data_IF_995772920665
#
_entry.id   IF_995772920665
#
_cell.length_a   1.000
_cell.length_b   1.000
_cell.length_c   1.000
_cell.angle_alpha   90.00
_cell.angle_beta   90.00
_cell.angle_gamma   90.00
#
_symmetry.space_group_name_H-M   'P 1'
#
loop_
_entity.id
_entity.type
_entity.pdbx_description
1 polymer ?
#
# COMPACT_ATOMS: atom_id res chain seq x y z
N UNK A 1 -0.76 -22.82 -18.47
CA UNK A 1 0.88 -23.53 -18.48
C UNK A 1 1.58 -22.52 -17.97
N UNK A 2 2.29 -22.07 -17.03
CA UNK A 2 3.39 -20.81 -17.00
C UNK A 2 4.30 -20.52 -18.53
N UNK A 3 4.44 -19.72 -19.08
CA UNK A 3 5.44 -19.19 -19.47
C UNK A 3 7.20 -18.91 -18.94
N UNK A 4 8.08 -18.72 -19.76
CA UNK A 4 9.65 -18.60 -18.82
C UNK A 4 9.72 -17.84 -17.94
N UNK A 5 8.77 -16.38 -17.41
CA UNK A 5 8.82 -16.29 -16.63
C UNK A 5 7.94 -17.02 -14.97
N UNK A 6 6.88 -17.29 -15.28
CA UNK A 6 6.57 -17.84 -14.73
C UNK A 6 7.23 -19.35 -14.39
N UNK A 7 7.92 -20.16 -15.12
CA UNK A 7 8.44 -21.25 -14.67
C UNK A 7 10.17 -21.19 -13.68
N UNK A 8 10.37 -19.63 -14.13
CA UNK A 8 11.49 -18.78 -13.40
C UNK A 8 10.80 -18.68 -11.79
N UNK A 9 9.83 -18.16 -11.88
CA UNK A 9 9.59 -17.31 -10.29
C UNK A 9 8.92 -18.70 -9.69
N UNK A 10 8.18 -19.72 -10.23
CA UNK A 10 7.74 -20.88 -9.70
C UNK A 10 9.52 -21.73 -8.61
N UNK A 11 10.72 -21.47 -9.28
CA UNK A 11 11.12 -21.95 -8.80
C UNK A 11 12.84 -20.86 -7.90
N UNK A 12 12.23 -19.71 -8.01
CA UNK A 12 13.56 -18.21 -7.53
C UNK A 12 12.39 -17.64 -6.54
N UNK A 13 11.29 -17.32 -6.54
CA UNK A 13 9.84 -16.75 -5.79
C UNK A 13 10.24 -17.27 -4.56
N UNK A 14 10.20 -18.34 -3.74
CA UNK A 14 10.17 -18.60 -2.30
C UNK A 14 11.75 -18.04 -2.17
N UNK A 15 12.48 -18.19 -2.43
CA UNK A 15 14.23 -17.61 -1.81
C UNK A 15 14.16 -15.99 -2.07
N UNK A 16 13.25 -15.43 -2.79
CA UNK A 16 13.49 -14.07 -3.22
C UNK A 16 12.28 -13.34 -1.82
N UNK A 17 11.39 -14.23 -1.91
CA UNK A 17 10.33 -13.34 -1.20
C UNK A 17 9.95 -13.94 -0.25
N UNK A 18 10.36 -15.12 0.00
CA UNK A 18 9.56 -16.53 0.98
C UNK A 18 8.36 -17.05 -0.01
N UNK A 19 7.39 -17.82 1.05
CA UNK A 19 6.89 -18.82 0.37
C UNK A 19 5.23 -18.08 0.19
N UNK A 20 4.59 -17.15 1.28
CA UNK A 20 3.50 -16.72 1.59
C UNK A 20 3.39 -14.95 0.29
N UNK A 21 4.31 -14.69 0.21
CA UNK A 21 4.64 -13.59 -0.38
C UNK A 21 5.09 -13.53 -2.13
N UNK A 22 5.47 -14.96 -2.39
CA UNK A 22 6.04 -15.52 -3.53
C UNK A 22 4.82 -15.59 -3.96
N UNK A 23 3.37 -16.55 -3.41
CA UNK A 23 2.23 -16.67 -4.06
C UNK A 23 1.46 -15.64 -4.43
N UNK A 24 1.71 -14.64 -3.38
CA UNK A 24 0.95 -13.36 -3.39
C UNK A 24 1.29 -12.50 -5.10
N UNK A 25 2.55 -12.72 -5.00
CA UNK A 25 3.30 -11.94 -6.26
C UNK A 25 3.01 -12.54 -7.55
N UNK A 26 2.75 -14.13 -7.62
CA UNK A 26 2.40 -14.66 -8.70
C UNK A 26 1.06 -14.91 -9.38
N UNK A 27 0.45 -14.47 -8.50
CA UNK A 27 -0.92 -14.38 -8.30
C UNK A 27 -1.54 -12.88 -9.05
N UNK A 28 -1.06 -11.85 -8.35
CA UNK A 28 -1.24 -10.40 -8.87
C UNK A 28 0.36 -9.71 -9.84
N UNK A 29 1.16 -10.44 -10.18
CA UNK A 29 2.11 -9.76 -11.10
C UNK A 29 2.32 -11.03 -12.21
N UNK A 30 2.97 -12.29 -11.73
CA UNK A 30 3.86 -13.33 -12.89
C UNK A 30 2.42 -13.90 -13.65
N UNK A 31 1.68 -14.21 -13.36
CA UNK A 31 0.34 -14.93 -13.88
C UNK A 31 -0.32 -13.82 -14.93
N UNK A 32 -0.44 -12.86 -14.58
CA UNK A 32 -1.46 -11.67 -15.80
C UNK A 32 0.28 -11.70 -17.04
N UNK A 33 1.26 -11.75 -17.01
CA UNK A 33 2.39 -11.35 -17.60
C UNK A 33 2.31 -12.67 -18.57
N UNK A 34 2.20 -13.83 -17.70
CA UNK A 34 2.63 -15.19 -18.19
C UNK A 34 1.42 -15.13 -19.82
N UNK A 35 -0.09 -14.77 -18.83
CA UNK A 35 -0.75 -14.80 -19.80
C UNK A 35 -1.10 -14.06 -20.72
N UNK A 36 -0.12 -12.96 -20.25
CA UNK A 36 -0.36 -11.86 -21.83
C UNK A 36 0.45 -12.61 -23.01
N UNK A 37 1.68 -14.15 -22.35
CA UNK A 37 2.77 -14.29 -23.88
C UNK A 37 1.83 -15.26 -23.98
N UNK A 38 1.43 -16.43 -23.50
CA UNK A 38 0.73 -17.22 -23.52
C UNK A 38 -0.70 -17.32 -24.45
N UNK A 39 -1.74 -16.10 -24.26
CA UNK A 39 -2.78 -15.73 -25.09
C UNK A 39 -3.06 -14.38 -26.09
N UNK A 40 -2.33 -13.60 -26.01
CA UNK A 40 -2.25 -12.23 -26.28
C UNK A 40 -2.99 -11.17 -25.69
N UNK A 41 -3.80 -11.72 -24.67
CA UNK A 41 -4.25 -10.67 -23.17
C UNK A 41 -3.27 -9.43 -23.11
N UNK A 42 -4.07 -8.50 -23.15
CA UNK A 42 -3.09 -7.24 -23.20
C UNK A 42 -2.87 -6.84 -21.93
N UNK A 43 -1.67 -6.37 -21.31
CA UNK A 43 -0.93 -6.63 -20.52
C UNK A 43 -0.06 -5.32 -20.68
N UNK A 44 0.16 -4.23 -20.13
CA UNK A 44 0.50 -2.86 -20.33
C UNK A 44 1.47 -2.94 -19.51
N UNK A 45 2.00 -3.50 -18.91
CA UNK A 45 4.01 -3.59 -18.43
C UNK A 45 4.75 -4.51 -19.85
N UNK A 46 4.36 -5.42 -20.05
CA UNK A 46 4.25 -5.96 -21.79
C UNK A 46 4.07 -5.34 -22.55
N UNK A 47 3.55 -4.11 -23.21
CA UNK A 47 3.26 -3.16 -23.92
C UNK A 47 4.48 -2.48 -23.53
N UNK A 48 4.58 -1.72 -22.51
CA UNK A 48 5.58 -1.40 -22.51
C UNK A 48 7.17 -1.70 -22.42
N UNK A 49 7.71 -2.58 -21.80
CA UNK A 49 8.73 -3.29 -22.32
C UNK A 49 9.15 -3.71 -23.55
N UNK A 50 7.79 -4.04 -24.24
CA UNK A 50 7.91 -4.32 -25.92
C UNK A 50 8.03 -2.93 -26.37
N UNK A 51 7.30 -1.90 -26.26
CA UNK A 51 8.38 -0.31 -27.07
C UNK A 51 9.72 0.05 -26.86
N UNK A 52 10.68 -1.42 -26.22
CA UNK A 52 11.72 -0.73 -26.50
C UNK A 52 12.72 -1.66 -27.65
N UNK A 53 11.52 -2.50 -28.42
CA UNK A 53 12.02 -3.24 -29.34
C UNK A 53 11.96 -2.05 -30.52
N UNK A 54 12.99 -2.39 -31.68
CA UNK A 54 13.37 -1.02 -32.48
C UNK A 54 12.46 -1.40 -33.63
N UNK A 55 12.27 -0.17 -34.38
CA UNK A 55 11.16 0.02 -35.73
C UNK A 55 11.84 -1.33 -36.36
N UNK A 56 11.10 -1.64 -37.53
CA UNK A 56 10.98 -2.59 -38.50
C UNK A 56 11.85 -2.16 -39.48
N UNK A 57 12.24 -0.92 -39.54
CA UNK A 57 13.20 -0.37 -40.13
C UNK A 57 14.09 -0.04 -40.17
N UNK A 58 15.18 -0.04 -38.41
CA UNK A 58 16.44 -0.12 -37.45
C UNK A 58 16.89 -0.51 -38.48
N UNK A 59 18.39 0.34 -38.50
CA UNK A 59 19.36 -0.83 -38.94
C UNK A 59 20.33 -1.24 -37.42
N UNK A 60 20.34 -2.20 -37.21
CA UNK A 60 20.90 -2.56 -35.66
C UNK A 60 20.46 -1.76 -34.42
N UNK A 61 21.02 -2.26 -33.03
CA UNK A 61 20.64 -1.34 -31.87
C UNK A 61 19.30 -2.36 -31.57
N UNK A 62 19.96 -3.82 -31.63
CA UNK A 62 18.85 -4.79 -31.06
C UNK A 62 19.17 -5.43 -30.01
N UNK A 63 20.58 -5.59 -29.78
CA UNK A 63 21.02 -6.11 -28.47
C UNK A 63 20.79 -4.43 -27.39
N UNK A 64 21.50 -3.53 -28.15
CA UNK A 64 21.11 -2.35 -27.16
C UNK A 64 19.87 -1.76 -26.41
N UNK A 65 18.93 -2.24 -27.32
CA UNK A 65 17.29 -2.30 -27.12
C UNK A 65 16.89 -2.98 -25.91
N UNK A 66 17.53 -4.08 -26.36
CA UNK A 66 16.92 -5.81 -25.13
C UNK A 66 17.84 -5.24 -24.17
N UNK A 67 18.85 -4.79 -23.57
CA UNK A 67 19.40 -4.32 -22.07
C UNK A 67 18.54 -3.55 -21.95
N UNK A 68 18.37 -2.24 -22.19
CA UNK A 68 17.60 -1.07 -21.97
C UNK A 68 16.75 -2.15 -21.38
N UNK A 69 15.56 -2.88 -22.45
CA UNK A 69 14.35 -2.95 -21.49
C UNK A 69 14.58 -4.06 -20.68
N UNK A 70 15.57 -4.72 -20.24
CA UNK A 70 15.87 -5.73 -19.10
C UNK A 70 16.48 -4.34 -17.98
N UNK A 71 16.72 -3.51 -18.11
CA UNK A 71 17.41 -2.69 -17.52
C UNK A 71 16.35 -2.07 -16.37
N UNK A 72 15.22 -1.92 -17.59
CA UNK A 72 13.86 -1.18 -16.98
C UNK A 72 13.36 -2.14 -16.48
N UNK A 73 13.12 -3.35 -17.02
CA UNK A 73 12.08 -4.45 -16.52
C UNK A 73 12.63 -4.48 -14.60
N UNK A 74 14.10 -5.12 -14.51
CA UNK A 74 14.90 -4.79 -13.57
C UNK A 74 14.54 -4.38 -12.33
N UNK A 75 14.57 -2.58 -12.38
CA UNK A 75 14.30 -1.91 -11.92
C UNK A 75 12.66 -1.91 -11.35
N UNK A 76 11.66 -2.20 -12.33
CA UNK A 76 10.76 -2.48 -11.73
C UNK A 76 10.19 -3.47 -10.88
N UNK A 77 10.50 -4.82 -11.02
CA UNK A 77 10.89 -6.07 -10.13
C UNK A 77 11.30 -5.48 -9.06
N UNK A 78 12.78 -4.99 -8.81
CA UNK A 78 13.05 -4.83 -7.50
C UNK A 78 12.18 -3.89 -6.47
N UNK A 79 11.76 -2.44 -7.11
CA UNK A 79 10.56 -1.63 -6.57
C UNK A 79 9.46 -2.61 -6.39
N UNK A 80 8.77 -3.29 -7.23
CA UNK A 80 8.09 -4.52 -6.48
C UNK A 80 8.00 -5.33 -5.53
N UNK A 81 9.42 -6.07 -5.21
CA UNK A 81 9.94 -6.69 -4.41
C UNK A 81 9.92 -5.85 -2.53
N UNK A 82 9.88 -4.29 -3.24
CA UNK A 82 10.67 -3.86 -1.64
C UNK A 82 9.55 -3.08 -1.20
N UNK A 83 8.40 -3.11 -2.29
CA UNK A 83 7.02 -2.52 -1.79
C UNK A 83 6.02 -3.67 -1.05
N UNK A 84 6.35 -5.29 -1.55
CA UNK A 84 6.01 -6.24 -0.62
C UNK A 84 6.08 -6.08 0.41
N UNK A 85 7.72 -6.47 0.62
CA UNK A 85 8.59 -6.53 1.91
C UNK A 85 8.03 -5.55 2.61
N UNK A 86 7.93 -4.09 2.40
CA UNK A 86 7.56 -2.90 3.10
C UNK A 86 6.07 -3.21 3.36
N UNK A 87 5.39 -3.43 2.77
CA UNK A 87 3.98 -4.19 3.45
C UNK A 87 3.75 -5.29 4.35
N UNK A 88 4.55 -5.87 4.20
CA UNK A 88 4.79 -7.06 5.16
C UNK A 88 5.69 -6.59 6.61
N UNK A 89 6.48 -5.96 6.33
CA UNK A 89 7.10 -4.61 8.16
C UNK A 89 5.67 -4.48 8.39
N UNK A 90 5.03 -3.31 7.12
CA UNK A 90 4.28 -2.25 7.90
C UNK A 90 2.64 -3.72 8.62
N UNK A 91 2.16 -4.38 8.26
CA UNK A 91 1.40 -5.34 8.53
C UNK A 91 2.06 -5.21 10.39
N UNK A 92 2.87 -6.26 10.04
CA UNK A 92 4.18 -6.79 11.65
C UNK A 92 3.93 -5.69 12.48
N UNK A 93 4.10 -4.42 12.13
CA UNK A 93 4.24 -3.61 13.20
C UNK A 93 2.96 -3.15 13.33
N UNK A 94 2.02 -3.06 12.75
CA UNK A 94 0.68 -2.73 13.27
C UNK A 94 0.15 -3.78 14.06
N UNK A 95 0.34 -4.87 13.86
CA UNK A 95 -0.31 -6.01 14.94
C UNK A 95 0.57 -6.02 16.56
N UNK A 96 1.65 -5.71 16.19
CA UNK A 96 2.71 -5.48 17.25
C UNK A 96 1.90 -4.29 18.02
N UNK A 97 1.42 -3.31 17.98
CA UNK A 97 0.36 -1.65 17.94
C UNK A 97 -0.46 -2.40 18.42
N UNK A 98 -1.57 -2.97 17.84
CA UNK A 98 -2.66 -3.43 18.11
C UNK A 98 -2.49 -4.42 19.17
N UNK A 99 -1.95 -5.52 19.77
CA UNK A 99 -1.48 -5.94 20.79
C UNK A 99 -0.99 -5.22 22.39
N UNK A 100 -0.31 -3.74 22.09
CA UNK A 100 -0.02 -3.27 22.96
C UNK A 100 -1.63 -2.48 23.35
N UNK A 101 -2.19 -2.19 22.26
CA UNK A 101 -3.66 -1.32 22.13
C UNK A 101 -4.45 -2.34 22.88
N UNK A 102 -4.65 -3.57 22.91
CA UNK A 102 -5.50 -3.94 23.51
C UNK A 102 -5.27 -4.58 24.89
N UNK A 103 -4.26 -4.72 25.27
CA UNK A 103 -4.09 -5.01 26.55
C UNK A 103 -4.19 -3.40 27.48
N UNK A 104 -3.51 -2.61 26.75
CA UNK A 104 -4.32 -1.25 28.13
C UNK A 104 -5.90 -0.97 27.75
N UNK A 105 -6.48 -1.48 26.83
CA UNK A 105 -8.16 -1.57 26.94
C UNK A 105 -8.09 -2.45 28.26
N UNK A 106 -7.60 -3.66 27.98
CA UNK A 106 -7.83 -5.37 29.07
C UNK A 106 -7.08 -4.71 30.26
N UNK A 107 -6.39 -3.53 30.84
CA UNK A 107 -6.16 -3.11 31.90
C UNK A 107 -7.04 -2.25 32.38
N UNK A 108 -7.55 -1.60 31.44
CA UNK A 108 -8.86 -0.42 31.94
C UNK A 108 -7.73 0.99 31.91
N UNK A 109 -6.62 0.66 31.65
CA UNK A 109 -6.02 2.05 31.07
C UNK A 109 -6.82 2.89 29.91
N UNK A 110 -7.61 2.34 29.34
CA UNK A 110 -8.07 2.92 27.88
C UNK A 110 -10.02 2.81 28.29
N UNK A 111 -10.28 3.84 28.34
CA UNK A 111 -11.79 3.99 27.65
C UNK A 111 -12.44 3.23 26.72
N UNK A 112 -13.75 2.81 26.99
CA UNK A 112 -14.64 2.73 25.83
C UNK A 112 -14.39 3.17 24.38
N UNK A 113 -14.38 4.76 24.44
CA UNK A 113 -14.62 5.93 23.28
C UNK A 113 -12.93 5.70 23.07
N UNK A 114 -12.03 5.80 23.50
CA UNK A 114 -10.49 5.83 23.76
C UNK A 114 -9.85 4.27 22.93
N UNK A 115 -10.91 3.11 23.26
CA UNK A 115 -10.45 1.67 22.49
C UNK A 115 -10.87 1.77 20.70
N UNK A 116 -11.62 2.78 20.30
CA UNK A 116 -11.88 3.18 19.01
C UNK A 116 -10.53 4.18 18.48
N UNK A 117 -9.57 4.63 19.36
CA UNK A 117 -8.95 5.32 18.19
C UNK A 117 -7.49 4.98 18.53
N UNK A 118 -6.70 4.29 17.67
CA UNK A 118 -5.47 3.78 17.71
C UNK A 118 -4.26 5.03 17.48
N UNK A 119 -3.16 5.07 18.29
CA UNK A 119 -2.17 6.36 18.14
C UNK A 119 -0.87 5.46 17.83
N UNK A 120 -0.89 5.68 16.51
CA UNK A 120 0.72 5.21 15.94
C UNK A 120 2.02 6.01 16.43
N UNK A 121 2.91 5.70 16.77
CA UNK A 121 4.58 6.23 16.79
C UNK A 121 4.50 6.86 15.67
N UNK A 122 4.58 6.16 14.40
CA UNK A 122 5.04 6.95 12.68
C UNK A 122 3.99 6.58 12.33
N UNK A 123 3.85 7.34 10.99
CA UNK A 123 3.02 6.26 9.93
C UNK A 123 3.58 5.39 9.49
N UNK A 124 2.50 4.02 9.78
CA UNK A 124 2.51 3.13 8.28
C UNK A 124 0.81 2.61 8.26
N UNK A 125 1.13 2.15 6.94
CA UNK A 125 0.30 1.23 6.05
C UNK A 125 -0.58 1.12 6.90
N UNK A 126 -1.76 1.22 7.33
CA UNK A 126 -2.20 0.32 8.18
C UNK A 126 -3.91 -0.61 7.96
N UNK A 127 -4.37 0.53 6.94
CA UNK A 127 -5.78 0.52 6.33
C UNK A 127 -6.46 -1.01 6.59
N UNK A 128 -5.49 -1.61 5.67
CA UNK A 128 -6.07 -2.96 5.69
C UNK A 128 -6.33 -3.74 6.64
N UNK A 129 -5.59 -3.82 7.65
CA UNK A 129 -5.46 -4.58 8.95
C UNK A 129 -6.88 -3.92 10.12
N UNK A 130 -6.72 -2.97 9.27
CA UNK A 130 -7.81 -1.93 10.50
C UNK A 130 -9.18 -2.25 10.11
N UNK A 131 -9.51 -2.01 8.91
CA UNK A 131 -10.76 -2.61 8.34
C UNK A 131 -11.41 -3.94 8.93
N UNK A 132 -11.07 -4.38 9.83
CA UNK A 132 -11.58 -5.88 10.46
C UNK A 132 -11.98 -6.05 12.05
N UNK A 133 -11.57 -4.15 12.14
CA UNK A 133 -11.37 -4.38 14.14
C UNK A 133 -12.67 -2.92 14.22
N UNK A 134 -12.79 -2.73 15.42
CA UNK A 134 -13.73 -1.78 15.87
C UNK A 134 -12.92 -0.11 15.67
N UNK A 135 -12.06 -0.07 15.75
CA UNK A 135 -10.85 1.50 15.62
C UNK A 135 -11.89 1.98 14.52
N UNK A 136 -11.93 3.35 14.72
CA UNK A 136 -13.02 4.24 13.84
C UNK A 136 -11.45 5.38 13.46
N UNK A 137 -11.08 5.69 14.50
CA UNK A 137 -9.84 6.94 13.76
C UNK A 137 -8.47 6.32 14.18
N UNK A 138 -7.57 6.70 13.24
CA UNK A 138 -5.93 6.56 13.54
C UNK A 138 -5.34 7.83 13.65
N UNK A 139 -4.32 7.65 14.80
CA UNK A 139 -3.51 9.44 14.88
C UNK A 139 -2.25 9.41 14.70
N UNK A 140 -1.22 9.78 13.68
CA UNK A 140 -0.14 9.37 13.72
C UNK A 140 0.66 11.14 13.16
N UNK A 141 2.05 11.11 13.77
CA UNK A 141 2.72 12.42 13.43
C UNK A 141 2.86 12.44 12.18
N UNK A 142 2.76 14.03 11.76
CA UNK A 142 2.84 14.14 10.39
C UNK A 142 4.31 14.46 10.18
N UNK A 143 4.41 14.28 8.86
CA UNK A 143 6.09 14.56 8.05
C UNK A 143 6.13 16.47 8.32
N UNK A 144 4.73 17.09 8.25
CA UNK A 144 4.78 18.67 7.97
C UNK A 144 4.67 19.16 9.31
N UNK A 145 4.82 18.21 10.43
CA UNK A 145 4.67 18.67 12.11
C UNK A 145 3.28 18.35 12.39
N UNK A 146 2.57 18.51 13.64
CA UNK A 146 2.28 18.24 14.34
C UNK A 146 1.29 16.83 14.29
N UNK A 147 -0.28 16.25 14.43
CA UNK A 147 -0.10 14.65 14.02
C UNK A 147 -1.57 14.78 13.02
N UNK A 148 -1.74 13.77 12.09
CA UNK A 148 -2.90 13.68 11.30
C UNK A 148 -3.48 12.51 12.32
N UNK A 149 -4.85 12.95 11.67
CA UNK A 149 -6.40 11.97 12.02
C UNK A 149 -6.80 11.76 11.16
N UNK A 150 -6.70 10.42 11.11
CA UNK A 150 -7.48 9.58 9.63
C UNK A 150 -8.74 8.49 10.15
N UNK A 151 -10.07 8.55 9.47
CA UNK A 151 -11.18 7.86 9.83
C UNK A 151 -10.80 6.51 8.83
N UNK A 152 -11.27 5.73 9.96
CA UNK A 152 -11.05 4.30 9.15
C UNK A 152 -12.14 3.82 8.19
N UNK A 153 -11.90 2.99 7.38
CA UNK A 153 -13.03 2.45 6.68
C UNK A 153 -13.06 1.27 7.46
N UNK A 154 -14.70 1.02 6.64
CA UNK A 154 -15.16 -0.20 7.05
C UNK A 154 -14.90 -1.14 6.08
N UNK A 155 -14.94 -2.26 6.37
CA UNK A 155 -14.41 -3.32 5.67
C UNK A 155 -15.19 -3.46 4.32
N UNK A 156 -14.14 -4.21 3.14
CA UNK A 156 -14.95 -4.04 1.85
C UNK A 156 -16.04 -2.78 1.22
N UNK A 157 -15.51 -1.39 1.94
CA UNK A 157 -16.67 -0.40 1.59
C UNK A 157 -15.65 0.83 1.83
N UNK A 158 -16.42 1.91 1.13
CA UNK A 158 -15.45 3.04 0.77
C UNK A 158 -16.08 4.15 1.85
N UNK A 159 -16.95 3.62 2.15
CA UNK A 159 -17.78 4.53 3.93
C UNK A 159 -16.94 4.18 4.78
N UNK A 160 -16.55 5.46 5.34
CA UNK A 160 -15.95 5.06 6.81
C UNK A 160 -16.74 4.77 7.98
N UNK A 161 -16.18 3.88 9.01
CA UNK A 161 -16.74 3.68 10.26
C UNK A 161 -17.20 4.74 11.25
N UNK A 162 -16.94 6.22 11.18
CA UNK A 162 -16.94 7.28 11.74
C UNK A 162 -16.63 8.12 11.20
N UNK A 163 -17.17 9.26 10.41
CA UNK A 163 -16.74 10.47 9.51
C UNK A 163 -16.43 11.41 10.62
N UNK A 164 -15.81 12.73 9.92
CA UNK A 164 -15.79 13.74 10.73
C UNK A 164 -17.08 14.67 10.46
N UNK A 165 -17.67 15.51 11.44
CA UNK A 165 -18.79 16.38 10.93
C UNK A 165 -18.47 17.13 9.91
N UNK A 166 -19.66 17.22 9.03
CA UNK A 166 -19.78 17.75 7.79
C UNK A 166 -19.51 19.82 7.88
N UNK A 167 -19.67 19.87 9.42
CA UNK A 167 -19.63 20.99 9.26
C UNK A 167 -17.76 22.06 9.42
N UNK A 168 -16.88 20.57 9.28
CA UNK A 168 -15.38 20.63 9.70
C UNK A 168 -14.91 20.55 7.62
N UNK A 169 -14.94 19.81 7.29
CA UNK A 169 -14.71 19.52 6.05
C UNK A 169 -14.82 20.68 5.03
N UNK A 170 -13.58 20.44 4.43
CA UNK A 170 -12.35 21.58 3.81
C UNK A 170 -12.35 22.99 4.32
N UNK A 171 -12.50 23.09 6.07
CA UNK A 171 -12.28 24.18 6.70
C UNK A 171 -10.90 24.30 6.85
N UNK A 172 -10.15 25.32 7.22
CA UNK A 172 -8.83 25.25 7.03
C UNK A 172 -8.23 26.42 8.78
N UNK A 173 -7.03 26.46 9.16
CA UNK A 173 -6.23 27.16 9.93
C UNK A 173 -7.19 27.94 11.00
N UNK A 174 -7.85 29.34 11.48
CA UNK A 174 -8.40 29.85 12.13
C UNK A 174 -10.23 29.33 11.93
N UNK A 175 -10.74 28.97 11.10
CA UNK A 175 -12.29 28.11 10.47
C UNK A 175 -12.07 26.92 11.10
N UNK A 176 -11.49 25.97 10.95
CA UNK A 176 -11.19 25.07 11.68
C UNK A 176 -10.98 24.88 13.27
N UNK A 177 -10.12 26.04 13.38
CA UNK A 177 -9.92 25.94 15.32
C UNK A 177 -11.29 26.27 15.80
N UNK A 178 -11.93 27.25 15.27
CA UNK A 178 -12.89 27.85 15.45
C UNK A 178 -13.76 26.78 16.10
N UNK A 179 -14.17 25.83 14.39
CA UNK A 179 -15.06 24.86 14.57
C UNK A 179 -14.74 23.49 15.24
N UNK A 180 -13.75 23.33 15.72
CA UNK A 180 -13.15 22.31 16.24
C UNK A 180 -12.63 22.63 18.01
N UNK A 181 -12.24 23.32 18.36
CA UNK A 181 -11.96 23.94 19.38
C UNK A 181 -10.59 23.76 19.91
N UNK A 182 -9.66 23.09 18.81
CA UNK A 182 -8.38 22.67 18.58
C UNK A 182 -7.81 23.78 18.16
N UNK A 183 -6.49 24.82 19.17
CA UNK A 183 -6.04 25.98 18.64
C UNK A 183 -5.05 25.14 17.73
N UNK A 184 -4.47 24.31 17.24
CA UNK A 184 -3.49 23.74 16.35
C UNK A 184 -3.71 22.95 15.01
N UNK A 185 -5.25 23.30 14.70
CA UNK A 185 -5.92 22.50 13.82
C UNK A 185 -5.77 23.16 12.72
N UNK A 186 -5.22 22.62 11.58
CA UNK A 186 -4.86 23.45 10.26
C UNK A 186 -5.45 22.61 9.02
N UNK A 187 -5.69 21.88 9.19
CA UNK A 187 -6.55 21.34 7.50
C UNK A 187 -7.74 20.25 8.08
N UNK A 188 -8.55 20.57 7.62
CA UNK A 188 -9.84 18.96 7.50
C UNK A 188 -9.90 18.72 6.21
N UNK A 189 -9.67 17.66 5.75
CA UNK A 189 -10.53 17.42 4.50
C UNK A 189 -11.63 17.23 3.68
N UNK A 190 -11.80 17.75 2.48
CA UNK A 190 -13.24 17.32 1.95
C UNK A 190 -13.50 15.61 1.63
#
# INVERSE_FOLDING_TARGET
PYAAFGLLWEELGPEILGEELAQKFDESFVQPLDNNDNTGEKNELATLIGNFNPTWDAQGGNDEAFFQAVSVAGMILENKFERYLGNERADKRVEEILEEHQKAILSGEKSEEESRILILPEFVPCQKRLSETDIAFVIFPSNRGGYCIQPQKKEYSLNYKCSFPVEWLGLENEELVAATGLPSAGFCHK
#
